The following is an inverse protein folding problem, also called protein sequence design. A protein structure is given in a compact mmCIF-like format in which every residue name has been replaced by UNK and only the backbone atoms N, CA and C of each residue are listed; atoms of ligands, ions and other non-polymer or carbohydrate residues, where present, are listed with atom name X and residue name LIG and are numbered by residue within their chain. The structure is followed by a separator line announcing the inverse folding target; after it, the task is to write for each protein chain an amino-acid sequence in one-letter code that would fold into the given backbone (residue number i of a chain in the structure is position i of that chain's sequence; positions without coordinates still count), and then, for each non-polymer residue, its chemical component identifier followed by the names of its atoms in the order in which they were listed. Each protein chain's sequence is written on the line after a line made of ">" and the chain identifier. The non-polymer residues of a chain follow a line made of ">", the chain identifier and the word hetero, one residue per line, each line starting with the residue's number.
data_IF_089395951245
#
_entry.id   IF_089395951245
#
_cell.length_a   1.000
_cell.length_b   1.000
_cell.length_c   1.000
_cell.angle_alpha   90.00
_cell.angle_beta   90.00
_cell.angle_gamma   90.00
#
_symmetry.space_group_name_H-M   'P 1'
#
loop_
_entity.id
_entity.type
_entity.pdbx_description
1 polymer ?
#
# COMPACT_ATOMS: atom_id res chain seq x y z
N UNK A 1 17.95 -14.08 2.94
CA UNK A 1 17.07 -14.17 2.07
C UNK A 1 15.82 -13.61 2.49
N UNK A 2 15.71 -12.91 1.23
CA UNK A 2 14.22 -11.34 1.62
C UNK A 2 13.33 -12.00 1.32
N UNK A 3 12.25 -12.43 1.87
CA UNK A 3 10.69 -12.17 2.07
C UNK A 3 10.01 -11.25 0.94
N UNK A 4 9.54 -11.21 -0.20
CA UNK A 4 8.57 -10.29 -0.82
C UNK A 4 7.28 -10.17 0.26
N UNK A 5 6.50 -9.24 0.54
CA UNK A 5 5.26 -9.25 0.78
C UNK A 5 4.92 -8.00 0.08
N UNK A 6 3.59 -8.92 -0.45
CA UNK A 6 2.54 -7.20 -1.28
C UNK A 6 1.47 -6.96 0.13
N UNK A 7 1.67 -6.02 -0.23
CA UNK A 7 0.25 -5.12 0.56
C UNK A 7 0.03 -4.66 -0.27
N UNK A 8 -1.88 -4.73 -0.45
CA UNK A 8 -3.16 -4.25 -0.89
C UNK A 8 -3.13 -3.28 -0.23
N UNK A 9 -3.58 -2.09 -0.83
CA UNK A 9 -3.89 -0.91 -0.05
C UNK A 9 -4.18 0.40 -0.68
N UNK A 10 -5.74 0.91 -0.17
CA UNK A 10 -5.74 2.28 -0.51
C UNK A 10 -5.42 3.96 0.25
N UNK A 11 -5.32 5.12 -0.32
CA UNK A 11 -4.68 5.65 0.12
C UNK A 11 -5.51 6.44 0.73
N UNK A 12 -6.76 6.28 0.63
CA UNK A 12 -7.91 6.65 1.99
C UNK A 12 -8.53 5.77 2.32
N UNK A 13 -8.16 4.67 3.00
CA UNK A 13 -8.45 3.94 3.78
C UNK A 13 -7.42 3.81 5.10
N UNK A 14 -8.68 4.14 6.65
CA UNK A 14 -7.68 4.35 7.88
C UNK A 14 -6.91 2.89 8.07
N UNK A 15 -7.23 2.49 7.58
CA UNK A 15 -7.01 0.70 8.13
C UNK A 15 -5.77 0.64 7.49
N UNK A 16 -5.42 0.95 6.37
CA UNK A 16 -3.90 0.58 5.91
C UNK A 16 -3.02 1.98 6.32
N UNK A 17 -3.51 3.08 6.45
CA UNK A 17 -2.70 3.87 7.32
C UNK A 17 -1.96 3.42 8.26
N UNK A 18 -2.98 2.57 9.27
CA UNK A 18 -2.92 1.95 10.56
C UNK A 18 -1.58 0.91 10.28
N UNK A 19 -1.86 -0.15 9.33
CA UNK A 19 -0.86 -0.94 8.75
C UNK A 19 0.54 -0.67 8.99
N UNK A 20 0.83 0.74 8.52
CA UNK A 20 2.28 0.92 8.45
C UNK A 20 2.91 0.65 9.64
N UNK A 21 2.12 0.55 10.93
CA UNK A 21 2.83 0.48 12.16
C UNK A 21 3.62 -0.70 12.10
N UNK A 22 2.95 -2.00 12.24
CA UNK A 22 3.22 -2.96 11.74
C UNK A 22 3.89 -3.82 10.88
N UNK A 23 3.68 -2.84 9.84
CA UNK A 23 4.56 -3.71 8.68
C UNK A 23 5.85 -3.19 8.72
N UNK A 24 6.04 -1.52 9.25
CA UNK A 24 7.42 -1.24 9.55
C UNK A 24 8.11 -1.49 10.62
N UNK A 25 7.94 -2.10 11.46
CA UNK A 25 8.71 -2.97 12.55
C UNK A 25 8.86 -4.26 12.28
N UNK A 26 8.14 -4.75 11.51
CA UNK A 26 8.37 -6.29 11.14
C UNK A 26 9.59 -5.95 10.02
N UNK A 27 9.59 -5.38 9.06
CA UNK A 27 10.73 -4.46 7.96
C UNK A 27 11.73 -4.17 8.71
N UNK A 28 12.17 -3.96 9.79
CA UNK A 28 13.51 -3.42 10.30
C UNK A 28 13.86 -4.74 11.03
N UNK A 29 13.43 -5.75 11.37
CA UNK A 29 13.45 -6.88 12.43
C UNK A 29 14.23 -8.07 11.50
N UNK A 30 13.06 -7.85 10.30
CA UNK A 30 13.47 -9.10 9.26
C UNK A 30 13.76 -8.75 7.64
N UNK A 31 14.51 -9.86 7.26
CA UNK A 31 15.00 -9.24 5.86
C UNK A 31 13.51 -9.31 4.90
N UNK A 32 12.90 -8.27 5.06
CA UNK A 32 11.41 -8.56 4.16
C UNK A 32 11.11 -7.73 3.11
N UNK A 33 11.03 -7.70 1.75
CA UNK A 33 10.53 -6.11 0.72
C UNK A 33 9.48 -6.77 0.79
N UNK A 34 8.81 -5.00 1.26
CA UNK A 34 7.70 -4.42 0.97
C UNK A 34 7.11 -4.25 -0.29
N UNK A 35 6.08 -4.94 -1.02
CA UNK A 35 5.36 -4.08 -2.26
C UNK A 35 4.11 -3.72 -2.35
N UNK A 36 3.96 -2.26 -1.95
CA UNK A 36 2.76 -1.92 -2.21
C UNK A 36 1.74 -2.02 -3.09
N UNK A 37 0.82 -2.68 -3.03
CA UNK A 37 -0.19 -2.50 -4.64
C UNK A 37 -1.34 -1.98 -4.41
N UNK A 38 -1.64 -1.68 -5.53
CA UNK A 38 -2.82 -0.36 -5.34
C UNK A 38 -4.10 -1.30 -5.22
N UNK A 39 -5.35 -1.15 -4.39
CA UNK A 39 -6.17 -0.82 -4.68
C UNK A 39 -7.50 0.11 -4.24
N UNK A 40 -8.07 0.41 -5.09
CA UNK A 40 -9.56 1.57 -5.02
C UNK A 40 -10.50 1.03 -4.19
N UNK A 41 -11.26 1.61 -3.16
CA UNK A 41 -12.16 1.28 -2.31
C UNK A 41 -13.33 2.06 -3.30
N UNK A 42 -13.36 3.03 -3.60
CA UNK A 42 -14.27 3.61 -4.28
C UNK A 42 -13.65 3.90 -5.81
N UNK A 43 -13.03 3.65 -6.54
CA UNK A 43 -12.98 3.97 -8.29
C UNK A 43 -13.96 5.01 -8.41
N UNK A 44 -13.78 5.83 -9.73
CA UNK A 44 -14.70 6.44 -10.49
C UNK A 44 -14.84 5.53 -11.27
N UNK A 45 -16.67 5.40 -11.75
CA UNK A 45 -17.23 7.11 -11.16
C UNK A 45 -18.50 6.21 -10.17
N UNK A 46 -17.70 5.38 -9.18
CA UNK A 46 -18.61 5.48 -7.55
C UNK A 46 -18.27 6.44 -7.12
N UNK A 47 -19.71 6.97 -6.33
CA UNK A 47 -19.34 8.00 -5.14
C UNK A 47 -18.09 8.02 -4.11
N UNK A 48 -17.70 9.39 -4.10
CA UNK A 48 -16.42 9.39 -3.25
C UNK A 48 -17.11 8.89 -1.59
N UNK A 49 -16.11 9.02 -0.83
CA UNK A 49 -16.20 8.59 0.44
C UNK A 49 -16.39 9.82 1.33
N UNK A 50 -17.52 10.27 2.31
CA UNK A 50 -17.60 11.98 2.73
C UNK A 50 -18.29 11.36 4.30
N UNK A 51 -16.75 11.20 5.48
CA UNK A 51 -16.67 10.73 6.48
C UNK A 51 -17.84 11.87 7.12
N UNK A 52 -17.51 12.70 6.59
CA UNK A 52 -18.09 14.20 7.84
C UNK A 52 -19.60 14.52 7.60
N UNK A 53 -19.91 13.84 6.49
CA UNK A 53 -21.60 13.50 6.22
C UNK A 53 -21.97 12.10 6.45
N UNK A 54 -21.42 11.97 6.85
CA UNK A 54 -21.80 10.18 6.59
C UNK A 54 -21.62 9.34 7.90
N UNK A 55 -22.70 9.58 9.14
CA UNK A 55 -22.94 9.45 10.55
C UNK A 55 -22.28 8.33 10.85
N UNK A 56 -22.22 6.80 10.05
CA UNK A 56 -22.15 5.79 10.61
C UNK A 56 -20.45 5.90 10.60
N UNK A 57 -19.64 6.31 9.32
CA UNK A 57 -18.31 6.82 9.14
C UNK A 57 -17.65 7.45 10.52
N UNK A 58 -18.36 8.59 10.47
CA UNK A 58 -17.89 9.57 11.61
C UNK A 58 -17.44 8.26 12.68
N UNK A 59 -18.39 7.97 13.64
CA UNK A 59 -19.09 6.91 14.69
C UNK A 59 -17.71 5.83 14.83
N UNK A 60 -17.56 5.51 13.62
CA UNK A 60 -16.30 4.47 13.38
C UNK A 60 -15.16 5.15 13.71
N UNK A 61 -14.65 6.62 13.15
CA UNK A 61 -13.29 7.29 13.38
C UNK A 61 -13.25 7.17 14.88
N UNK A 62 -13.93 8.18 15.72
CA UNK A 62 -13.95 8.32 16.84
C UNK A 62 -14.28 6.82 17.88
N UNK A 63 -14.78 5.74 18.01
CA UNK A 63 -14.88 4.51 18.12
C UNK A 63 -13.84 3.60 18.07
N UNK A 64 -13.39 3.32 16.77
CA UNK A 64 -12.03 2.10 16.70
C UNK A 64 -10.73 2.99 16.02
N UNK A 65 -11.16 4.21 14.94
CA UNK A 65 -10.04 4.32 14.63
C UNK A 65 -8.72 5.23 15.21
N UNK A 66 -9.31 6.02 15.85
CA UNK A 66 -8.43 7.60 16.17
C UNK A 66 -7.58 6.61 17.74
N UNK A 67 -9.26 5.66 18.32
CA UNK A 67 -8.45 4.82 19.67
C UNK A 67 -7.18 3.81 19.20
N UNK A 68 -7.35 3.30 18.14
CA UNK A 68 -6.13 2.10 17.66
C UNK A 68 -5.17 3.05 17.04
N UNK A 69 -5.04 3.82 16.17
CA UNK A 69 -3.83 4.85 16.04
C UNK A 69 -3.00 5.45 17.41
N UNK A 70 -3.69 5.57 18.17
CA UNK A 70 -3.29 6.16 19.58
C UNK A 70 -2.57 5.01 20.22
N UNK A 71 -2.90 3.38 20.15
CA UNK A 71 -2.64 2.10 20.70
C UNK A 71 -1.43 1.77 20.14
N UNK A 72 -1.41 2.10 18.54
CA UNK A 72 -0.03 2.20 18.09
C UNK A 72 0.67 3.22 18.08
N UNK A 73 0.59 4.44 18.48
CA UNK A 73 1.53 5.29 18.88
C UNK A 73 1.31 6.62 17.28
N UNK A 74 0.64 6.20 16.28
CA UNK A 74 0.58 6.32 15.18
C UNK A 74 -0.31 7.69 15.03
N UNK A 75 0.31 9.01 14.73
CA UNK A 75 -0.73 9.96 14.38
C UNK A 75 -1.43 10.09 13.37
N UNK A 76 -2.47 10.35 13.84
CA UNK A 76 -3.80 10.30 12.62
C UNK A 76 -4.67 11.10 13.06
N UNK A 77 -5.23 11.41 11.91
CA UNK A 77 -6.51 12.52 12.04
C UNK A 77 -7.87 11.96 10.92
N UNK A 78 -9.11 12.30 11.06
CA UNK A 78 -10.04 12.39 10.65
C UNK A 78 -9.56 13.82 8.98
N UNK A 79 -9.11 13.59 7.80
CA UNK A 79 -8.57 14.68 7.10
C UNK A 79 -10.24 15.52 6.71
N UNK A 80 -9.93 16.82 6.67
CA UNK A 80 -11.00 17.49 6.35
C UNK A 80 -11.33 17.83 4.84
N UNK A 81 -10.37 17.52 4.00
CA UNK A 81 -10.64 16.98 2.67
C UNK A 81 -11.55 16.10 2.63
N UNK A 82 -12.99 16.29 2.34
CA UNK A 82 -14.08 15.19 2.78
C UNK A 82 -15.36 16.17 1.21
N UNK A 83 -15.65 15.42 0.28
CA UNK A 83 -15.76 13.92 0.42
C UNK A 83 -13.84 13.32 0.39
N UNK A 84 -13.50 12.61 0.93
CA UNK A 84 -12.40 11.88 0.26
C UNK A 84 -11.92 11.52 -1.32
N UNK A 85 -10.73 12.39 -1.27
CA UNK A 85 -10.59 12.37 -3.07
C UNK A 85 -9.97 10.83 -3.54
N UNK A 86 -10.44 10.78 -5.08
CA UNK A 86 -9.78 9.33 -5.58
C UNK A 86 -8.09 9.30 -5.67
N UNK A 87 -7.98 8.00 -5.94
CA UNK A 87 -6.62 7.55 -5.11
C UNK A 87 -5.92 7.11 -6.92
N UNK A 88 -6.23 7.24 -7.75
CA UNK A 88 -5.74 6.88 -9.30
C UNK A 88 -4.41 7.78 -9.55
N UNK A 89 -4.89 8.94 -9.26
CA UNK A 89 -3.56 9.50 -9.66
C UNK A 89 -2.24 9.52 -8.78
N UNK A 90 -2.63 9.59 -7.64
CA UNK A 90 -1.58 8.95 -6.50
C UNK A 90 -1.19 7.70 -6.55
N UNK A 91 -1.57 6.79 -7.10
CA UNK A 91 -1.53 5.34 -8.04
C UNK A 91 -0.53 5.18 -8.54
N UNK A 92 -0.93 5.95 -10.01
CA UNK A 92 0.07 6.28 -11.36
C UNK A 92 1.29 6.61 -10.68
N UNK A 93 1.06 7.68 -9.63
CA UNK A 93 2.32 8.77 -9.06
C UNK A 93 3.35 7.53 -8.61
N UNK A 94 2.73 6.58 -7.87
CA UNK A 94 3.52 5.55 -6.97
C UNK A 94 4.13 4.41 -8.04
N UNK A 95 3.32 4.39 -9.25
CA UNK A 95 3.98 3.26 -10.63
C UNK A 95 5.39 4.31 -10.87
N UNK A 96 5.46 5.83 -11.16
CA UNK A 96 6.70 6.50 -11.93
C UNK A 96 7.61 6.28 -10.09
N UNK A 97 7.07 6.46 -9.28
CA UNK A 97 7.94 6.41 -8.39
C UNK A 97 9.00 4.82 -7.90
N UNK A 98 8.00 3.83 -8.33
CA UNK A 98 8.59 2.68 -8.00
C UNK A 98 9.49 2.16 -9.37
N UNK A 99 9.40 2.72 -10.01
CA UNK A 99 10.51 3.04 -11.91
C UNK A 99 11.68 3.46 -11.18
N UNK A 100 11.87 4.74 -10.26
CA UNK A 100 12.78 5.32 -9.98
C UNK A 100 13.41 4.81 -8.38
N UNK A 101 13.06 3.66 -7.45
CA UNK A 101 13.43 3.09 -6.73
C UNK A 101 12.61 3.62 -5.78
N UNK A 102 12.03 4.56 -5.55
CA UNK A 102 11.27 5.26 -4.65
C UNK A 102 9.88 5.03 -4.54
N UNK A 103 9.16 3.95 -4.85
CA UNK A 103 7.75 3.55 -4.34
C UNK A 103 7.28 3.51 -3.26
N UNK A 104 8.15 3.24 -1.77
CA UNK A 104 7.86 3.22 -0.84
C UNK A 104 7.74 4.61 0.36
N UNK A 105 9.10 5.13 -0.27
CA UNK A 105 9.01 6.70 0.08
C UNK A 105 7.74 7.56 -0.10
N UNK A 106 7.56 6.89 -1.81
CA UNK A 106 6.47 8.31 -2.34
C UNK A 106 5.69 7.30 -1.58
N UNK A 107 5.06 6.64 -1.70
CA UNK A 107 4.21 5.41 -0.86
C UNK A 107 3.56 6.17 0.83
N UNK A 108 4.38 6.46 1.12
CA UNK A 108 4.46 6.46 3.03
C UNK A 108 4.40 8.16 2.56
N UNK A 109 4.64 9.13 2.13
CA UNK A 109 4.44 10.58 1.93
C UNK A 109 3.12 11.14 1.48
N UNK A 110 2.68 10.07 0.90
CA UNK A 110 1.28 10.76 -0.12
C UNK A 110 0.71 10.22 1.04
N UNK A 111 0.82 8.76 2.04
CA UNK A 111 -0.22 8.73 3.39
C UNK A 111 -0.30 10.08 4.22
N UNK A 112 1.24 10.10 4.96
CA UNK A 112 1.05 11.67 5.70
C UNK A 112 0.59 12.39 5.16
N UNK A 113 0.59 12.79 3.74
CA UNK A 113 0.09 13.98 3.55
C UNK A 113 -1.70 13.65 3.18
N UNK A 114 -2.29 12.71 3.42
CA UNK A 114 -3.52 12.66 3.33
C UNK A 114 -4.15 12.74 4.97
N UNK A 115 -3.69 11.74 5.44
CA UNK A 115 -3.85 11.30 7.31
C UNK A 115 -3.69 12.38 7.90
N UNK A 116 -2.15 12.98 8.00
CA UNK A 116 -1.67 13.93 8.89
C UNK A 116 -1.19 15.05 8.46
N UNK A 117 -1.52 15.29 6.88
CA UNK A 117 -1.44 16.87 6.62
C UNK A 117 -2.85 17.23 6.35
N UNK A 118 -3.80 16.54 6.21
CA UNK A 118 -5.18 16.89 5.59
C UNK A 118 -5.14 17.35 4.37
N UNK A 119 -4.33 17.28 3.46
CA UNK A 119 -3.43 17.52 1.80
C UNK A 119 -4.72 16.76 1.02
N UNK A 120 -4.89 17.38 -0.04
CA UNK A 120 -5.95 16.45 -1.25
C UNK A 120 -4.76 16.26 -2.20
N UNK A 121 -4.80 14.74 -2.02
CA UNK A 121 -4.09 13.60 -2.84
C UNK A 121 -4.60 13.21 -4.49
N UNK A 122 -5.56 14.00 -4.86
CA UNK A 122 -6.55 14.24 -6.18
C UNK A 122 -6.10 14.90 -6.95
N UNK A 123 -4.91 16.24 -6.01
CA UNK A 123 -4.80 17.28 -6.88
C UNK A 123 -2.99 17.03 -7.65
N UNK A 124 -3.05 17.09 -8.60
CA UNK A 124 -1.75 16.91 -9.62
C UNK A 124 -0.44 18.16 -8.56
N UNK A 125 -0.80 19.29 -8.55
CA UNK A 125 0.44 19.98 -7.62
C UNK A 125 0.47 19.69 -6.61
N UNK A 126 -0.26 19.12 -6.08
CA UNK A 126 0.20 18.64 -4.50
C UNK A 126 1.33 17.26 -4.47
N UNK A 127 0.73 16.47 -5.43
CA UNK A 127 1.36 15.07 -5.46
C UNK A 127 2.57 15.30 -5.93
N UNK A 128 2.82 16.33 -7.12
CA UNK A 128 4.28 16.89 -7.92
C UNK A 128 5.05 17.46 -6.13
N UNK A 129 4.47 18.12 -5.31
CA UNK A 129 5.64 18.87 -4.51
C UNK A 129 5.59 17.55 -3.48
N UNK A 130 4.77 16.81 -3.22
CA UNK A 130 4.83 15.43 -2.23
C UNK A 130 6.27 14.47 -3.16
N UNK A 131 6.33 14.10 -4.26
CA UNK A 131 7.41 13.76 -5.03
C UNK A 131 8.48 14.41 -5.14
N UNK A 132 8.77 15.78 -5.20
CA UNK A 132 10.15 16.36 -4.72
C UNK A 132 10.33 16.30 -3.54
N UNK A 133 9.77 16.20 -2.68
CA UNK A 133 10.20 16.09 -1.59
C UNK A 133 10.80 14.57 -0.83
N UNK A 134 10.30 13.39 -2.17
CA UNK A 134 10.81 12.32 -1.31
C UNK A 134 12.21 12.39 -2.65
N UNK A 135 12.82 13.14 -3.77
CA UNK A 135 13.66 13.06 -4.72
C UNK A 135 13.29 13.20 -5.88
N UNK A 136 11.82 12.96 -6.33
CA UNK A 136 11.38 12.84 -7.56
C UNK A 136 11.77 13.92 -8.04
N UNK A 137 11.92 13.97 -9.67
CA UNK A 137 12.07 15.14 -10.86
C UNK A 137 10.75 15.70 -11.04
N UNK A 138 10.69 16.57 -10.44
CA UNK A 138 9.01 17.71 -10.57
C UNK A 138 8.26 17.93 -11.56
N UNK A 139 9.19 18.08 -12.89
CA UNK A 139 8.71 18.20 -14.16
C UNK A 139 8.53 16.96 -15.02
N UNK A 140 9.32 16.02 -14.70
CA UNK A 140 8.70 14.52 -15.29
C UNK A 140 7.62 13.55 -14.58
N UNK A 141 7.75 14.24 -13.11
CA UNK A 141 6.40 13.50 -12.22
C UNK A 141 5.03 14.34 -12.61
N UNK A 142 5.43 15.34 -12.78
CA UNK A 142 4.27 16.08 -13.16
C UNK A 142 3.56 16.09 -14.62
N UNK A 143 3.99 15.83 -15.51
CA UNK A 143 3.87 15.84 -16.95
C UNK A 143 3.55 14.09 -17.04
N UNK A 144 4.38 13.37 -16.08
CA UNK A 144 3.33 11.81 -16.05
C UNK A 144 2.07 11.94 -15.69
N UNK A 145 1.96 12.18 -14.40
CA UNK A 145 0.22 12.78 -14.29
C UNK A 145 -0.58 13.13 -14.90
N UNK A 146 -0.03 14.71 -15.73
CA UNK A 146 -0.90 15.05 -16.26
C UNK A 146 -1.28 14.78 -17.78
N UNK A 147 -0.38 14.13 -18.64
CA UNK A 147 -0.63 13.17 -19.83
C UNK A 147 -1.08 11.85 -19.24
N UNK A 148 -1.30 11.20 -18.22
CA UNK A 148 -1.65 10.06 -17.40
C UNK A 148 -0.89 8.91 -17.94
N UNK A 149 0.13 9.05 -18.15
CA UNK A 149 1.31 7.95 -18.34
C UNK A 149 1.53 6.74 -17.79
N UNK A 150 0.76 6.29 -16.87
CA UNK A 150 0.86 5.07 -16.21
C UNK A 150 -0.80 4.82 -15.91
N UNK A 151 -1.76 5.37 -16.44
CA UNK A 151 -3.23 4.76 -16.16
C UNK A 151 -3.29 3.43 -16.57
N UNK A 152 -2.65 2.93 -17.78
CA UNK A 152 -2.72 1.24 -18.43
C UNK A 152 -2.30 0.49 -17.36
N UNK A 153 -0.77 1.02 -16.88
CA UNK A 153 -0.06 -0.02 -15.87
C UNK A 153 -0.77 -0.01 -14.51
N UNK A 154 -1.61 1.01 -14.08
CA UNK A 154 -2.66 1.32 -13.00
C UNK A 154 -3.34 0.22 -13.14
N UNK A 155 -4.10 0.08 -14.34
CA UNK A 155 -5.82 -0.11 -14.51
C UNK A 155 -5.40 -2.16 -14.63
N UNK A 156 -4.12 -2.46 -15.11
CA UNK A 156 -4.17 -3.39 -15.26
C UNK A 156 -3.34 -3.92 -13.45
N UNK A 157 -2.93 -3.59 -12.49
CA UNK A 157 -2.23 -3.45 -11.11
C UNK A 157 -3.81 -3.54 -10.47
N UNK A 158 -5.04 -2.77 -10.90
CA UNK A 158 -6.16 -2.77 -10.02
C UNK A 158 -6.92 -4.23 -10.68
N UNK A 159 -7.11 -4.60 -11.73
CA UNK A 159 -7.62 -5.89 -12.19
C UNK A 159 -7.02 -6.77 -11.58
N UNK A 160 -4.99 -7.12 -11.63
CA UNK A 160 -5.20 -8.15 -10.79
C UNK A 160 -5.28 -8.43 -9.30
N UNK A 161 -5.36 -6.80 -8.52
CA UNK A 161 -5.95 -6.92 -7.71
C UNK A 161 -7.13 -7.97 -7.32
N UNK A 162 -8.27 -7.76 -7.84
CA UNK A 162 -9.53 -8.16 -8.53
C UNK A 162 -9.19 -9.94 -8.89
N UNK A 163 -8.77 -10.15 -9.73
CA UNK A 163 -9.43 -11.23 -11.14
C UNK A 163 -8.13 -12.15 -10.22
N UNK A 164 -6.77 -11.67 -9.92
CA UNK A 164 -5.67 -13.08 -10.13
C UNK A 164 -5.61 -12.74 -8.64
N UNK A 165 -5.51 -12.20 -7.67
CA UNK A 165 -5.53 -11.69 -6.09
C UNK A 165 -6.45 -12.30 -5.29
N UNK A 166 -7.55 -12.11 -6.22
CA UNK A 166 -9.28 -12.08 -5.16
C UNK A 166 -9.07 -11.12 -4.28
N UNK A 167 -8.51 -10.22 -4.45
CA UNK A 167 -9.11 -8.71 -2.60
C UNK A 167 -9.92 -8.36 -3.32
N UNK A 168 -10.41 -8.76 -1.34
CA UNK A 168 -11.87 -8.29 -1.26
C UNK A 168 -12.39 -6.89 -0.55
N UNK A 169 -10.89 -7.24 0.48
CA UNK A 169 -10.86 -6.05 1.51
C UNK A 169 -9.38 -5.06 1.33
N UNK A 170 -9.19 -4.13 1.90
CA UNK A 170 -7.37 -3.98 2.14
C UNK A 170 -7.70 -3.04 3.77
N UNK A 171 -6.96 -2.99 4.24
CA UNK A 171 -5.61 -3.63 3.88
C UNK A 171 -5.71 -5.08 3.92
N UNK A 172 -4.82 -6.14 2.79
CA UNK A 172 -4.71 -7.39 2.62
C UNK A 172 -2.95 -7.65 2.43
N UNK A 173 -2.71 -8.53 3.07
CA UNK A 173 -1.28 -8.72 2.92
C UNK A 173 -0.73 -9.82 2.69
N UNK A 174 -0.20 -10.44 1.30
CA UNK A 174 0.20 -11.59 0.96
C UNK A 174 1.52 -11.97 0.99
N UNK A 175 1.93 -13.27 1.36
CA UNK A 175 3.04 -13.51 1.70
C UNK A 175 3.18 -15.09 1.39
N UNK A 176 3.86 -15.30 -0.09
CA UNK A 176 3.65 -16.33 -0.50
C UNK A 176 2.58 -17.18 -0.73
N UNK A 177 2.19 -17.84 -0.23
CA UNK A 177 0.63 -18.37 -0.70
C UNK A 177 -0.29 -17.68 0.81
N UNK A 178 0.30 -17.43 1.94
CA UNK A 178 -1.12 -17.19 2.79
C UNK A 178 -1.22 -15.80 2.54
N UNK A 179 -2.77 -15.60 3.03
CA UNK A 179 -3.15 -14.08 2.72
C UNK A 179 -3.64 -13.79 4.45
N UNK A 180 -3.44 -12.41 4.51
CA UNK A 180 -3.88 -11.88 6.09
C UNK A 180 -4.71 -10.61 5.59
N UNK A 181 -5.90 -10.65 6.07
CA UNK A 181 -7.05 -9.82 5.55
C UNK A 181 -6.77 -8.70 6.97
N UNK A 182 -6.94 -7.40 6.64
CA UNK A 182 -7.43 -6.62 7.62
C UNK A 182 -6.03 -6.10 8.31
N UNK A 183 -6.50 -5.55 9.67
CA UNK A 183 -5.25 -5.01 10.11
C UNK A 183 -4.57 -5.72 10.75
N UNK A 184 -3.52 -6.73 10.35
CA UNK A 184 -2.69 -7.84 11.03
C UNK A 184 -1.64 -6.97 12.32
N UNK A 185 -1.77 -7.89 13.61
CA UNK A 185 -0.89 -7.31 14.38
C UNK A 185 1.04 -8.39 13.91
N UNK A 186 1.95 -7.23 14.91
CA UNK A 186 3.03 -7.77 13.97
C UNK A 186 3.59 -9.10 14.33
N UNK A 187 3.04 -10.06 15.68
CA UNK A 187 3.23 -10.99 16.02
C UNK A 187 2.39 -11.80 14.82
N UNK A 188 1.50 -11.71 14.37
CA UNK A 188 1.07 -12.46 13.13
C UNK A 188 1.96 -12.28 12.02
N UNK A 189 2.02 -11.24 11.72
CA UNK A 189 3.15 -11.11 10.60
C UNK A 189 4.32 -11.75 10.71
N UNK A 190 4.97 -11.82 12.01
CA UNK A 190 6.18 -12.49 11.92
C UNK A 190 5.91 -13.80 12.08
N UNK A 191 5.25 -14.71 12.69
CA UNK A 191 4.29 -15.77 12.48
C UNK A 191 4.81 -16.44 10.87
N UNK A 192 3.71 -15.48 10.32
CA UNK A 192 3.60 -15.93 8.76
C UNK A 192 5.16 -15.46 7.78
N UNK A 193 5.99 -14.92 8.12
CA UNK A 193 7.32 -14.51 7.81
C UNK A 193 8.33 -15.63 7.97
N UNK A 194 8.31 -15.87 9.34
CA UNK A 194 8.98 -17.45 9.41
C UNK A 194 8.83 -18.36 8.89
N UNK A 195 7.30 -18.85 8.97
CA UNK A 195 6.68 -19.54 8.21
C UNK A 195 7.45 -19.95 6.84
N UNK A 196 7.33 -19.03 6.18
CA UNK A 196 7.72 -18.73 4.81
C UNK A 196 9.09 -18.88 4.36
N UNK A 197 9.89 -18.42 5.82
CA UNK A 197 11.60 -18.55 5.67
C UNK A 197 11.90 -20.05 6.10
N UNK A 198 10.71 -20.93 6.84
CA UNK A 198 10.89 -22.25 7.18
C UNK A 198 10.95 -22.99 5.77
N UNK A 199 9.00 -22.74 5.01
CA UNK A 199 8.99 -23.50 3.67
C UNK A 199 10.18 -23.09 2.57
N UNK A 200 11.06 -22.40 2.24
CA UNK A 200 11.98 -22.34 1.42
C UNK A 200 13.08 -22.85 2.20
N UNK A 201 13.99 -23.36 3.31
CA UNK A 201 14.38 -23.89 3.59
C UNK A 201 14.38 -25.28 3.48
N UNK A 202 12.56 -26.09 3.18
CA UNK A 202 12.76 -27.17 3.56
C UNK A 202 12.56 -27.51 1.55
N UNK A 203 11.99 -26.86 0.83
CA UNK A 203 12.07 -26.76 -0.34
C UNK A 203 13.78 -26.39 -1.19
N UNK A 204 14.84 -26.18 -0.37
CA UNK A 204 16.01 -25.98 -0.86
C UNK A 204 16.08 -27.87 -1.55
N UNK A 205 16.10 -27.61 -2.84
CA UNK A 205 16.79 -29.28 -3.51
C UNK A 205 17.43 -29.81 -2.79
N UNK A 206 17.61 -30.75 -1.67
CA UNK A 206 18.11 -32.01 -1.21
C UNK A 206 18.48 -33.17 -2.92
N UNK A 207 19.54 -33.14 -3.40
CA UNK A 207 19.39 -34.00 -4.37
C UNK A 207 19.80 -33.82 -5.94
N UNK A 208 20.64 -34.15 -6.69
CA UNK A 208 20.73 -34.51 -8.07
C UNK A 208 20.22 -33.92 -9.01
N UNK A 209 20.48 -32.85 -9.48
CA UNK A 209 19.47 -32.31 -10.50
C UNK A 209 20.70 -31.80 -12.13
N UNK A 210 19.43 -31.81 -12.77
CA UNK A 210 19.77 -31.12 -13.68
C UNK A 210 18.51 -30.26 -14.65
N UNK A 211 19.77 -29.32 -15.13
CA UNK A 211 18.76 -28.22 -15.73
C UNK A 211 18.52 -28.37 -17.02
N UNK A 212 17.51 -27.27 -17.52
CA UNK A 212 16.93 -27.57 -18.84
C UNK A 212 18.11 -27.58 -19.81
N UNK A 213 19.36 -27.32 -19.60
CA UNK A 213 20.75 -27.41 -20.74
C UNK A 213 21.28 -28.70 -20.79
N UNK A 214 20.60 -29.60 -19.58
CA UNK A 214 20.82 -31.06 -19.83
C UNK A 214 22.12 -31.27 -18.78
N UNK A 215 22.40 -30.22 -18.18
CA UNK A 215 23.53 -30.24 -16.86
C UNK A 215 23.05 -30.98 -15.85
N UNK A 216 23.78 -31.90 -15.32
CA UNK A 216 23.88 -32.58 -14.36
C UNK A 216 25.11 -32.49 -13.50
#
# INVERSE_FOLDING_TARGET
>A
MTVKMKVYSDFICPFCFLAKGPLDEVAKEKDVEIEWMPFELRPSPYSKIDPWNEPEKLGSWDAFILPTAKKLGIDMRLPRVSPHPYTHLAFEGCQFAKERGLGNEYHHRVFTAFFQEEQNIEDIDILTKLAVEVGLPEAEFKDALVTRKYKEKHQEAIQHAYDEANIMAVPTVMIGDEVIQGLASKETLQRVIDKEIEKDKTNSFEGMQCNTDGYC
#
